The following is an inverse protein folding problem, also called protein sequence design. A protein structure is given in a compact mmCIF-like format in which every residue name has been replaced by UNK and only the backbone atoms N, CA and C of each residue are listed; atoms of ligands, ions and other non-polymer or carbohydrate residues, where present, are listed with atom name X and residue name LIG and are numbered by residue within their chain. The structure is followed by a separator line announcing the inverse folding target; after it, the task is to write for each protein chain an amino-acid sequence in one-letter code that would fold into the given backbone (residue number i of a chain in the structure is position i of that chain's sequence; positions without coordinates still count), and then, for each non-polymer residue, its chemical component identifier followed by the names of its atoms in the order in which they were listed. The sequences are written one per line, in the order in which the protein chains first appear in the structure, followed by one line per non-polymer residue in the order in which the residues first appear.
data_IF_239017456036
#
_entry.id   IF_239017456036
#
_cell.length_a   1.000
_cell.length_b   1.000
_cell.length_c   1.000
_cell.angle_alpha   90.00
_cell.angle_beta   90.00
_cell.angle_gamma   90.00
#
_symmetry.space_group_name_H-M   'P 1'
#
loop_
_entity.id
_entity.type
_entity.pdbx_description
1 polymer ?
#
# COMPACT_ATOMS: atom_id res chain seq x y z
N UNK A 1 8.14 -16.98 13.12
CA UNK A 1 8.28 -15.56 13.19
C UNK A 1 7.88 -15.20 11.64
N UNK A 2 6.68 -15.23 10.77
CA UNK A 2 7.06 -14.23 9.48
C UNK A 2 8.09 -12.83 9.61
N UNK A 3 8.93 -12.91 9.00
CA UNK A 3 10.01 -11.29 9.27
C UNK A 3 8.91 -10.59 8.24
N UNK A 4 8.23 -9.76 8.66
CA UNK A 4 7.73 -9.04 7.92
C UNK A 4 8.45 -7.59 7.52
N UNK A 5 8.72 -7.15 6.40
CA UNK A 5 9.46 -6.57 5.61
C UNK A 5 8.86 -5.36 6.36
N UNK A 6 10.26 -4.43 6.70
CA UNK A 6 10.09 -3.37 7.64
C UNK A 6 9.57 -2.38 6.73
N UNK A 7 8.43 -1.30 7.56
CA UNK A 7 8.02 0.16 6.83
C UNK A 7 8.84 0.45 6.16
N UNK A 8 9.05 1.04 5.02
CA UNK A 8 9.67 1.80 4.18
C UNK A 8 8.61 3.04 3.52
N UNK A 9 8.37 4.21 4.09
CA UNK A 9 7.58 5.31 3.36
C UNK A 9 7.91 5.72 1.86
N UNK A 10 9.33 5.59 1.72
CA UNK A 10 9.48 5.61 -0.09
C UNK A 10 9.40 4.69 -0.84
N UNK A 11 9.51 3.47 -0.26
CA UNK A 11 8.72 2.06 -1.41
C UNK A 11 7.26 2.41 -1.19
N UNK A 12 6.89 2.77 0.04
CA UNK A 12 4.99 2.43 0.09
C UNK A 12 4.75 3.46 -1.03
N UNK A 13 5.17 4.48 -0.83
CA UNK A 13 4.99 5.79 -1.90
C UNK A 13 4.99 5.29 -3.44
N UNK A 14 5.86 4.66 -3.68
CA UNK A 14 6.53 4.33 -4.81
C UNK A 14 5.41 3.30 -5.20
N UNK A 15 5.48 2.02 -4.60
CA UNK A 15 3.89 1.53 -4.87
C UNK A 15 3.06 2.18 -5.21
N UNK A 16 2.12 3.37 -4.22
CA UNK A 16 1.04 3.61 -4.17
C UNK A 16 0.83 4.31 -5.93
N UNK A 17 2.11 5.02 -6.84
CA UNK A 17 2.37 5.51 -7.72
C UNK A 17 2.44 4.20 -8.64
N UNK A 18 2.85 3.49 -8.82
CA UNK A 18 2.61 2.35 -9.70
C UNK A 18 1.27 1.65 -9.40
N UNK A 19 0.71 1.55 -8.56
CA UNK A 19 -0.61 1.40 -9.04
C UNK A 19 -2.10 2.14 -9.65
N UNK A 20 -1.13 3.46 -9.24
CA UNK A 20 -1.85 4.38 -10.13
C UNK A 20 -1.56 4.25 -12.04
N UNK A 21 0.09 4.11 -12.59
CA UNK A 21 -0.11 3.86 -13.20
C UNK A 21 -0.28 2.54 -14.42
N UNK A 22 -0.24 1.99 -13.60
CA UNK A 22 -0.92 0.65 -13.61
C UNK A 22 -2.47 0.25 -14.19
N UNK A 23 -3.27 1.29 -13.15
CA UNK A 23 -4.75 1.48 -13.59
C UNK A 23 -5.08 2.25 -14.76
N UNK A 24 -4.02 3.35 -14.98
CA UNK A 24 -4.10 3.97 -16.22
C UNK A 24 -4.03 3.42 -17.16
N UNK A 25 -2.82 2.66 -17.73
CA UNK A 25 -2.37 1.35 -18.74
C UNK A 25 -3.90 0.70 -18.68
N UNK A 26 -4.70 0.22 -17.60
CA UNK A 26 -5.20 -0.85 -17.62
C UNK A 26 -6.79 -0.29 -18.21
N UNK A 27 -7.31 0.98 -17.93
CA UNK A 27 -8.06 2.00 -18.66
C UNK A 27 -7.98 1.26 -20.11
N UNK A 28 -6.96 1.53 -20.59
CA UNK A 28 -6.85 1.34 -22.37
C UNK A 28 -7.10 -0.30 -22.99
N UNK A 29 -7.26 -1.32 -21.88
CA UNK A 29 -7.44 -2.69 -22.10
C UNK A 29 -8.99 -3.39 -21.70
N UNK A 30 -9.76 -1.85 -21.58
CA UNK A 30 -11.19 -2.10 -21.52
C UNK A 30 -11.36 -3.31 -20.30
N UNK A 31 -10.87 -3.29 -18.89
CA UNK A 31 -10.69 -3.45 -17.97
C UNK A 31 -12.00 -2.95 -16.97
N UNK A 32 -12.70 -3.52 -16.42
CA UNK A 32 -13.66 -3.12 -15.54
C UNK A 32 -13.13 -2.17 -14.87
N UNK A 33 -13.51 -1.12 -14.81
CA UNK A 33 -13.08 -0.14 -13.94
C UNK A 33 -13.59 -0.39 -12.43
N UNK A 34 -14.51 -0.70 -12.10
CA UNK A 34 -14.98 -1.09 -10.53
C UNK A 34 -14.29 -2.04 -10.22
N UNK A 35 -13.54 -3.11 -10.67
CA UNK A 35 -12.94 -4.12 -10.18
C UNK A 35 -11.07 -3.81 -9.92
N UNK A 36 -11.27 -2.77 -11.13
CA UNK A 36 -9.71 -2.04 -10.78
C UNK A 36 -9.30 -0.83 -9.52
N UNK A 37 -10.22 -0.27 -9.46
CA UNK A 37 -10.66 0.47 -7.86
C UNK A 37 -10.94 -0.38 -6.83
N UNK A 38 -11.51 -1.60 -7.46
CA UNK A 38 -11.87 -2.34 -5.95
C UNK A 38 -10.13 -2.68 -5.24
N UNK A 39 -9.48 -3.31 -6.45
CA UNK A 39 -8.55 -3.87 -6.46
C UNK A 39 -6.74 -2.44 -5.59
N UNK A 40 -6.71 -1.50 -6.23
CA UNK A 40 -6.35 -0.50 -6.02
C UNK A 40 -6.38 -0.52 -4.57
N UNK A 41 -8.14 -0.09 -4.37
CA UNK A 41 -7.80 0.34 -2.99
C UNK A 41 -8.20 -0.66 -1.29
N UNK A 42 -8.01 -2.11 -2.16
CA UNK A 42 -7.41 -3.08 -1.16
C UNK A 42 -6.29 -2.77 -1.33
N UNK A 43 -5.00 -2.80 -2.07
CA UNK A 43 -3.89 -2.56 -1.94
C UNK A 43 -3.07 -1.40 -1.10
N UNK A 44 -4.11 -0.37 -1.51
CA UNK A 44 -3.86 1.01 -0.35
C UNK A 44 -3.95 0.96 0.67
N UNK A 45 -5.17 -0.26 0.92
CA UNK A 45 -5.26 -0.56 2.36
C UNK A 45 -4.29 -1.56 3.30
N UNK A 46 -3.89 -2.07 2.57
CA UNK A 46 -2.78 -3.03 2.95
C UNK A 46 -1.60 -2.19 3.44
N UNK A 47 -1.24 -0.91 2.57
CA UNK A 47 0.26 -0.40 2.37
C UNK A 47 -0.20 0.17 3.63
N UNK A 48 -1.13 1.06 4.17
CA UNK A 48 -2.09 1.43 5.27
C UNK A 48 -1.42 1.28 6.23
N UNK A 49 -2.30 -0.14 6.53
CA UNK A 49 -2.13 -1.25 7.53
C UNK A 49 -0.64 -0.90 7.74
N UNK A 50 0.25 -1.64 7.20
CA UNK A 50 1.30 -1.50 7.55
C UNK A 50 2.03 -0.47 8.14
N UNK A 51 1.65 1.05 7.54
CA UNK A 51 2.46 2.17 8.28
C UNK A 51 1.99 2.52 9.57
N UNK A 52 0.48 2.16 9.94
CA UNK A 52 -0.21 2.07 11.18
C UNK A 52 0.46 1.07 12.36
N UNK A 53 0.87 -0.12 11.65
CA UNK A 53 1.66 -1.16 12.51
C UNK A 53 2.97 -0.67 12.83
N UNK A 54 4.02 0.12 11.89
CA UNK A 54 4.91 0.23 11.88
C UNK A 54 5.23 1.58 13.18
N UNK A 55 4.31 2.63 12.64
CA UNK A 55 3.89 3.56 13.62
C UNK A 55 3.87 3.21 15.04
N UNK A 56 2.78 2.27 15.27
CA UNK A 56 2.69 1.83 16.24
C UNK A 56 3.87 0.69 17.23
N UNK A 57 4.38 -0.03 16.99
CA UNK A 57 5.90 -0.18 17.08
C UNK A 57 6.68 0.85 17.50
N UNK A 58 7.28 2.19 16.84
CA UNK A 58 7.97 3.07 17.00
C UNK A 58 7.51 3.61 18.55
N UNK A 59 5.77 3.99 18.76
CA UNK A 59 5.68 4.56 19.99
C UNK A 59 5.50 3.77 21.02
N UNK A 60 5.75 2.45 20.60
CA UNK A 60 5.76 1.39 21.59
C UNK A 60 7.31 1.22 22.49
N UNK A 61 8.32 1.64 21.23
CA UNK A 61 9.57 1.63 22.19
C UNK A 61 10.13 2.85 22.35
N UNK A 62 9.50 3.94 22.01
CA UNK A 62 9.60 5.30 22.68
C UNK A 62 9.43 5.66 23.70
N UNK A 63 8.29 4.91 24.63
CA UNK A 63 7.94 5.12 25.97
C UNK A 63 8.32 4.63 26.74
N UNK A 64 9.04 3.86 26.32
CA UNK A 64 10.88 3.55 27.66
C UNK A 64 11.81 4.52 27.88
#
# INVERSE_FOLDING_TARGET
MFETIPYDPELAQRARELLLEFQEKMKEKDMNPHQMDQFQSYINSLITAHAIRAKALEDSVSGL
#
